data_IF_840943521895
#
_entry.id   IF_840943521895
#
_cell.length_a   1.000
_cell.length_b   1.000
_cell.length_c   1.000
_cell.angle_alpha   90.00
_cell.angle_beta   90.00
_cell.angle_gamma   90.00
#
_symmetry.space_group_name_H-M   'P 1'
#
loop_
_entity.id
_entity.type
_entity.pdbx_description
1 polymer ?
#
# COMPACT_ATOMS: atom_id res chain seq x y z
N UNK A 1 0.22 4.51 -12.88
CA UNK A 1 -0.47 5.11 -14.04
C UNK A 1 0.44 5.71 -15.43
N UNK A 2 -0.24 5.45 -16.70
CA UNK A 2 0.76 5.83 -17.49
C UNK A 2 0.96 7.00 -17.58
N UNK A 3 2.11 7.42 -18.05
CA UNK A 3 3.16 8.35 -18.04
C UNK A 3 4.40 8.23 -18.79
N UNK A 4 4.73 9.25 -19.76
CA UNK A 4 5.87 9.15 -20.33
C UNK A 4 6.73 8.91 -19.62
N UNK A 5 7.79 8.15 -20.11
CA UNK A 5 9.04 7.99 -19.20
C UNK A 5 9.90 9.63 -19.07
N UNK A 6 10.04 9.90 -17.80
CA UNK A 6 10.62 11.27 -17.48
C UNK A 6 9.88 12.34 -17.31
N UNK A 7 8.36 12.02 -17.22
CA UNK A 7 6.79 13.33 -16.95
C UNK A 7 6.36 12.81 -15.60
N UNK A 8 5.53 13.56 -14.90
CA UNK A 8 5.15 13.39 -13.74
C UNK A 8 3.61 12.88 -14.42
N UNK A 9 3.40 11.50 -13.74
CA UNK A 9 2.57 10.77 -13.99
C UNK A 9 1.39 10.95 -12.68
N UNK A 10 0.32 10.84 -12.33
CA UNK A 10 -1.24 10.88 -11.79
C UNK A 10 -2.50 10.07 -12.60
N UNK A 11 -2.99 9.97 -11.24
CA UNK A 11 -4.30 9.91 -11.21
C UNK A 11 -5.29 9.94 -10.46
N UNK A 12 -6.47 10.33 -10.82
CA UNK A 12 -7.61 10.25 -9.74
C UNK A 12 -8.14 9.27 -9.67
N UNK A 13 -8.88 9.15 -8.63
CA UNK A 13 -9.19 7.95 -7.92
C UNK A 13 -10.28 8.16 -6.97
N UNK A 14 -11.60 7.06 -7.36
CA UNK A 14 -12.78 7.69 -6.31
C UNK A 14 -13.30 6.20 -5.69
N UNK A 15 -13.05 6.04 -4.13
CA UNK A 15 -13.49 5.17 -4.03
C UNK A 15 -14.25 5.50 -2.54
N UNK A 16 -15.54 5.78 -2.51
CA UNK A 16 -15.91 5.98 -1.53
C UNK A 16 -15.92 5.04 -0.22
N UNK A 17 -15.73 4.09 -0.28
CA UNK A 17 -14.96 3.39 1.08
C UNK A 17 -14.00 3.32 1.91
N UNK A 18 -12.82 3.97 0.83
CA UNK A 18 -11.91 4.25 1.33
C UNK A 18 -11.10 5.19 1.53
N UNK A 19 -11.75 6.20 0.76
CA UNK A 19 -10.76 7.63 1.03
C UNK A 19 -11.68 8.76 0.98
N UNK A 20 -11.80 9.12 2.09
CA UNK A 20 -12.75 10.27 2.58
C UNK A 20 -12.46 11.06 3.14
N UNK A 21 -12.69 12.67 2.76
CA UNK A 21 -12.52 13.69 3.46
C UNK A 21 -11.64 13.64 5.08
N UNK A 22 -10.70 14.11 5.26
CA UNK A 22 -10.71 13.59 7.07
C UNK A 22 -8.92 14.75 7.06
N UNK A 23 -9.30 15.48 8.21
CA UNK A 23 -8.06 15.84 9.26
C UNK A 23 -7.05 15.09 9.49
N UNK A 24 -7.78 13.62 10.04
CA UNK A 24 -7.10 12.39 10.73
C UNK A 24 -6.56 11.47 9.38
N UNK A 25 -7.16 10.97 8.92
CA UNK A 25 -6.79 10.56 7.67
C UNK A 25 -5.87 10.81 6.69
N UNK A 26 -4.83 10.78 6.72
CA UNK A 26 -3.60 11.26 5.57
C UNK A 26 -3.44 10.17 4.62
N UNK A 27 -2.26 10.92 3.44
CA UNK A 27 -1.94 10.09 2.36
C UNK A 27 -1.76 8.69 2.78
N UNK A 28 -1.93 7.76 2.09
CA UNK A 28 -1.86 6.42 2.18
C UNK A 28 -0.26 5.99 1.31
N UNK A 29 0.99 6.14 2.05
CA UNK A 29 2.27 6.15 1.55
C UNK A 29 2.50 4.69 1.24
N UNK A 30 3.01 4.43 -0.64
CA UNK A 30 3.42 3.14 -0.43
C UNK A 30 4.46 3.05 -0.31
N UNK A 31 5.40 1.81 0.03
CA UNK A 31 6.77 1.54 0.63
C UNK A 31 7.08 0.11 -0.37
N UNK A 32 7.96 0.64 -1.12
CA UNK A 32 8.66 -0.30 -1.23
C UNK A 32 9.67 -1.92 -0.30
N UNK A 33 8.69 -2.87 -0.97
CA UNK A 33 8.84 -4.14 -0.04
C UNK A 33 9.07 -5.24 -1.11
N UNK A 34 10.45 -4.79 -1.81
CA UNK A 34 10.59 -5.72 -2.53
C UNK A 34 12.04 -7.21 -1.61
N UNK A 35 12.35 -8.15 -2.17
CA UNK A 35 11.35 -9.04 -3.29
C UNK A 35 10.24 -9.04 -2.98
N UNK A 36 9.70 -9.57 -2.10
CA UNK A 36 8.46 -9.93 -1.39
C UNK A 36 8.08 -9.24 -0.14
N UNK A 37 6.71 -8.60 -0.45
CA UNK A 37 6.34 -8.00 0.82
C UNK A 37 5.60 -9.12 1.86
N UNK A 38 5.45 -10.38 1.56
CA UNK A 38 4.98 -11.17 2.49
C UNK A 38 6.13 -11.56 3.84
N UNK A 39 7.37 -11.43 3.21
CA UNK A 39 7.87 -11.64 4.56
C UNK A 39 8.32 -10.13 5.52
N UNK A 40 7.34 -8.91 4.84
CA UNK A 40 6.83 -7.82 5.76
C UNK A 40 5.50 -8.26 6.96
N UNK A 41 4.57 -8.93 6.16
CA UNK A 41 3.45 -9.17 6.28
C UNK A 41 3.77 -9.87 7.88
N UNK A 42 4.70 -11.27 7.35
CA UNK A 42 4.56 -12.19 8.58
C UNK A 42 5.43 -11.66 10.39
N UNK A 43 5.78 -10.50 10.22
CA UNK A 43 6.20 -9.36 10.92
C UNK A 43 5.36 -8.61 11.69
N UNK A 44 4.00 -8.49 11.08
CA UNK A 44 3.39 -7.20 11.00
C UNK A 44 2.80 -7.20 12.69
N UNK A 45 2.05 -8.65 12.67
CA UNK A 45 0.91 -8.72 14.10
C UNK A 45 1.90 -9.01 14.76
N UNK A 46 3.30 -9.90 14.86
CA UNK A 46 4.24 -9.80 16.10
C UNK A 46 5.01 -8.49 16.61
N UNK A 47 4.23 -7.54 15.49
CA UNK A 47 5.42 -5.89 15.87
C UNK A 47 4.45 -5.07 16.69
N UNK A 48 3.31 -5.91 16.63
CA UNK A 48 1.79 -4.89 17.17
C UNK A 48 1.20 -4.32 16.35
N UNK A 49 1.68 -4.73 14.77
CA UNK A 49 0.40 -3.79 13.73
C UNK A 49 -0.78 -4.85 13.23
N UNK A 50 -1.45 -4.26 12.14
CA UNK A 50 -2.30 -5.18 12.34
C UNK A 50 -2.39 -5.53 10.79
N UNK A 51 -2.52 -6.37 9.68
CA UNK A 51 -2.65 -6.91 8.48
C UNK A 51 -4.66 -5.82 7.93
N UNK A 52 -4.27 -4.89 7.12
CA UNK A 52 -6.03 -4.51 7.00
C UNK A 52 -6.03 -4.85 5.60
N UNK A 53 -4.99 -5.02 4.54
CA UNK A 53 -5.62 -5.79 3.33
C UNK A 53 -4.80 -6.75 2.93
N UNK A 54 -4.33 -8.34 3.31
CA UNK A 54 -4.00 -8.79 2.78
C UNK A 54 -2.85 -8.34 1.20
N UNK A 55 -2.04 -9.79 1.17
CA UNK A 55 -1.18 -9.43 -0.45
C UNK A 55 -2.26 -9.96 -1.00
N UNK A 56 -1.85 -9.07 -2.45
CA UNK A 56 -2.74 -9.36 -3.53
C UNK A 56 -2.48 -9.10 -4.72
N UNK A 57 -2.18 -9.36 -5.92
CA UNK A 57 -2.01 -9.07 -7.08
C UNK A 57 -2.65 -7.91 -7.56
N UNK A 58 -1.87 -6.89 -7.98
CA UNK A 58 -2.23 -5.95 -8.73
C UNK A 58 -2.69 -6.35 -10.34
N UNK A 59 -1.64 -6.40 -10.94
CA UNK A 59 -1.16 -7.10 -12.26
C UNK A 59 0.23 -7.82 -12.47
N UNK A 60 -0.32 -8.70 -13.34
CA UNK A 60 1.44 -9.42 -13.96
C UNK A 60 2.47 -8.56 -13.86
N UNK A 61 2.03 -7.27 -14.08
CA UNK A 61 3.18 -5.89 -14.78
C UNK A 61 3.19 -5.02 -13.46
N UNK A 62 2.71 -4.89 -12.11
CA UNK A 62 2.55 -4.01 -11.76
C UNK A 62 2.73 -4.98 -10.44
N UNK A 63 3.21 -6.25 -9.71
CA UNK A 63 3.14 -6.97 -8.58
C UNK A 63 2.14 -6.94 -7.58
N UNK A 64 2.70 -7.16 -6.27
CA UNK A 64 1.25 -6.91 -5.20
C UNK A 64 1.33 -5.69 -4.20
N UNK A 65 0.51 -5.74 -3.85
CA UNK A 65 0.07 -4.90 -2.71
C UNK A 65 -0.18 -5.59 -1.51
N UNK A 66 -0.44 -4.89 -0.41
CA UNK A 66 -0.99 -5.21 0.87
C UNK A 66 -0.92 -3.60 1.62
N UNK A 67 -2.29 -3.80 2.74
CA UNK A 67 -2.01 -2.76 3.56
C UNK A 67 -2.48 -3.27 5.14
N UNK A 68 -1.06 -2.40 5.55
CA UNK A 68 -1.26 -2.33 7.06
C UNK A 68 -1.51 -1.60 7.84
N UNK A 69 -1.94 -1.50 9.13
CA UNK A 69 -1.71 -0.52 9.72
C UNK A 69 -0.76 -0.92 11.01
N UNK A 70 0.67 0.07 11.57
CA UNK A 70 1.55 -0.41 11.91
C UNK A 70 0.91 0.10 13.40
N UNK A 71 2.15 -0.16 14.37
CA UNK A 71 1.74 0.08 15.51
C UNK A 71 1.78 1.10 16.68
N UNK A 72 1.32 2.48 15.38
CA UNK A 72 1.41 4.13 15.85
C UNK A 72 -0.01 3.77 15.58
N UNK A 73 -0.83 3.47 14.57
CA UNK A 73 -1.71 3.23 14.06
C UNK A 73 -1.79 3.79 12.46
N UNK A 74 -0.60 3.76 12.11
CA UNK A 74 -0.56 4.54 10.67
C UNK A 74 -1.17 3.51 9.74
N UNK A 75 -2.30 4.33 8.79
CA UNK A 75 -2.13 3.70 6.94
C UNK A 75 -1.45 3.46 6.29
N UNK A 76 -0.47 2.18 6.32
CA UNK A 76 0.40 2.01 4.91
C UNK A 76 -0.10 0.91 4.15
N UNK A 77 0.54 1.36 2.94
CA UNK A 77 0.58 0.19 2.27
C UNK A 77 2.07 0.02 1.41
N UNK A 78 2.55 -1.94 1.32
CA UNK A 78 3.06 -2.40 0.53
C UNK A 78 3.33 -2.52 -0.98
N UNK A 79 4.22 -2.72 -1.88
CA UNK A 79 4.31 -3.15 -2.78
C UNK A 79 5.28 -3.89 -3.10
N UNK A 80 5.16 -5.21 -3.79
CA UNK A 80 6.32 -6.01 -4.17
C UNK A 80 6.23 -6.77 -5.44
N UNK A 81 7.62 -6.89 -6.34
CA UNK A 81 7.25 -7.26 -7.74
C UNK A 81 6.63 -8.69 -7.55
N UNK A 82 6.80 -9.23 -6.49
CA UNK A 82 6.45 -10.94 -5.78
C UNK A 82 5.60 -10.83 -4.60
#
# INVERSE_FOLDING_TARGET
>A
FPAESGTVGGALIQKEEYYNPSDLYGPLLYLNANPDLQKVLDKVEGSGGKISIPKRLITEDNGYMAVIIDSEGNRVALHSNS
#
